data_IF_642263372275
#
_entry.id   IF_642263372275
#
_cell.length_a   1.000
_cell.length_b   1.000
_cell.length_c   1.000
_cell.angle_alpha   90.00
_cell.angle_beta   90.00
_cell.angle_gamma   90.00
#
_symmetry.space_group_name_H-M   'P 1'
#
loop_
_entity.id
_entity.type
_entity.pdbx_description
1 polymer ?
#
# COMPACT_ATOMS: atom_id res chain seq x y z
N UNK A 1 2.41 -20.45 3.83
CA UNK A 1 1.16 -21.41 3.83
C UNK A 1 0.13 -21.24 2.95
N UNK A 2 -0.47 -19.58 2.03
CA UNK A 2 -1.60 -19.49 1.12
C UNK A 2 -0.65 -19.88 -0.16
N UNK A 3 0.33 -19.44 -0.38
CA UNK A 3 0.75 -19.75 -1.24
C UNK A 3 1.26 -21.67 -2.07
N UNK A 4 1.30 -22.14 -0.85
CA UNK A 4 1.54 -23.70 -0.47
C UNK A 4 0.40 -24.23 -0.35
N UNK A 5 -0.98 -23.89 -0.71
CA UNK A 5 -2.31 -24.45 -0.98
C UNK A 5 -2.78 -24.33 0.19
N UNK A 6 -1.97 -24.57 1.32
CA UNK A 6 -2.53 -24.97 2.71
C UNK A 6 -3.44 -24.35 3.37
N UNK A 7 -4.30 -24.67 4.04
CA UNK A 7 -5.70 -23.60 4.47
C UNK A 7 -5.08 -22.96 5.60
N UNK A 8 -5.59 -22.10 5.74
CA UNK A 8 -5.25 -21.23 7.43
C UNK A 8 -6.63 -20.93 7.99
N UNK A 9 -6.57 -21.92 8.90
CA UNK A 9 -8.17 -21.92 9.66
C UNK A 9 -7.31 -20.84 11.01
N UNK A 10 -8.70 -19.99 11.29
CA UNK A 10 -8.56 -19.08 12.55
C UNK A 10 -10.30 -19.24 12.70
N UNK A 11 -10.23 -19.33 13.89
CA UNK A 11 -11.74 -19.94 14.78
C UNK A 11 -12.65 -20.74 13.81
N UNK A 12 -12.35 -21.73 13.24
CA UNK A 12 -12.97 -22.65 12.41
C UNK A 12 -13.12 -21.92 11.30
N UNK A 13 -12.16 -21.23 10.35
CA UNK A 13 -12.66 -20.68 9.41
C UNK A 13 -11.24 -20.75 8.54
N UNK A 14 -11.68 -20.86 6.97
CA UNK A 14 -10.55 -20.96 6.17
C UNK A 14 -10.21 -19.47 5.89
N UNK A 15 -9.16 -18.76 5.63
CA UNK A 15 -9.02 -17.37 5.49
C UNK A 15 -8.61 -17.25 4.56
N UNK A 16 -7.76 -18.36 3.55
CA UNK A 16 -7.22 -18.44 2.37
C UNK A 16 -7.96 -18.13 1.13
N UNK A 17 -9.27 -18.09 0.89
CA UNK A 17 -9.44 -17.41 -0.24
C UNK A 17 -9.90 -15.96 0.22
N UNK A 18 -9.84 -15.66 1.23
CA UNK A 18 -10.05 -14.08 1.82
C UNK A 18 -8.36 -13.66 1.22
N UNK A 19 -7.56 -14.13 1.97
CA UNK A 19 -6.36 -13.63 1.46
C UNK A 19 -5.34 -13.74 0.15
N UNK A 20 -6.35 -14.94 -0.80
CA UNK A 20 -6.17 -14.99 -2.37
C UNK A 20 -6.74 -13.38 -2.78
N UNK A 21 -7.98 -13.39 -3.05
CA UNK A 21 -8.52 -12.24 -2.78
C UNK A 21 -7.86 -11.26 -2.76
N UNK A 22 -7.53 -10.89 -1.62
CA UNK A 22 -7.17 -9.51 -1.20
C UNK A 22 -5.94 -9.38 -2.26
N UNK A 23 -4.67 -10.49 -2.19
CA UNK A 23 -3.85 -9.89 -3.16
C UNK A 23 -4.04 -10.09 -4.39
N UNK A 24 -5.27 -10.83 -5.16
CA UNK A 24 -5.74 -10.62 -6.08
C UNK A 24 -5.74 -9.23 -6.58
N UNK A 25 -6.78 -8.53 -5.79
CA UNK A 25 -6.97 -6.80 -5.64
C UNK A 25 -5.69 -6.23 -5.70
N UNK A 26 -5.03 -6.22 -4.81
CA UNK A 26 -3.53 -5.09 -5.14
C UNK A 26 -3.18 -5.55 -6.38
N UNK A 27 -3.22 -6.84 -6.98
CA UNK A 27 -2.10 -7.09 -8.18
C UNK A 27 -3.02 -6.65 -9.35
N UNK A 28 -4.35 -6.16 -9.23
CA UNK A 28 -5.48 -6.07 -10.31
C UNK A 28 -5.04 -4.53 -10.64
N UNK A 29 -5.47 -3.62 -9.06
CA UNK A 29 -5.28 -2.11 -9.09
C UNK A 29 -3.74 -2.18 -9.86
N UNK A 30 -2.70 -2.24 -9.23
CA UNK A 30 -1.34 -2.00 -9.44
C UNK A 30 -1.75 -2.08 -11.11
N UNK A 31 -2.25 -3.33 -11.99
CA UNK A 31 -1.83 -3.60 -13.18
C UNK A 31 -2.53 -2.23 -14.15
N UNK A 32 -4.00 -2.02 -13.65
CA UNK A 32 -4.84 -1.30 -14.02
C UNK A 32 -3.92 0.29 -13.72
N UNK A 33 -3.24 0.45 -12.65
CA UNK A 33 -2.60 1.81 -12.80
C UNK A 33 -1.50 1.86 -13.84
N UNK A 34 -0.86 0.85 -13.91
CA UNK A 34 0.76 0.69 -14.77
C UNK A 34 0.49 1.19 -16.08
N UNK A 35 -1.16 0.11 -16.76
CA UNK A 35 -1.49 0.26 -18.13
C UNK A 35 -2.21 1.58 -18.31
N UNK A 36 -2.09 2.87 -17.54
CA UNK A 36 -3.01 3.37 -17.26
C UNK A 36 -4.48 3.80 -17.70
N UNK A 37 -5.07 2.53 -17.12
CA UNK A 37 -6.13 2.51 -16.92
C UNK A 37 -7.23 3.61 -16.09
N UNK A 38 -6.14 3.37 -14.89
CA UNK A 38 -6.31 4.18 -13.69
C UNK A 38 -5.52 5.43 -13.31
N UNK A 39 -5.75 6.83 -13.91
CA UNK A 39 -5.36 7.71 -13.99
C UNK A 39 -5.69 8.99 -13.24
N UNK A 40 -5.12 10.46 -13.28
CA UNK A 40 -5.22 11.39 -13.18
C UNK A 40 -6.50 12.05 -13.69
N UNK A 41 -6.77 13.47 -12.94
CA UNK A 41 -8.03 14.16 -13.65
C UNK A 41 -7.47 14.62 -15.19
N UNK A 42 -6.44 14.93 -15.47
CA UNK A 42 -5.60 14.88 -16.46
C UNK A 42 -5.73 14.09 -17.71
N UNK A 43 -6.20 12.51 -17.17
CA UNK A 43 -5.85 11.29 -17.97
C UNK A 43 -4.53 10.78 -17.96
N UNK A 44 -3.23 11.28 -17.26
CA UNK A 44 -2.21 10.82 -17.23
C UNK A 44 -1.94 10.17 -16.28
N UNK A 45 -0.77 9.39 -16.13
CA UNK A 45 -0.41 8.29 -15.41
C UNK A 45 0.05 8.49 -14.09
N UNK A 46 0.02 7.55 -13.01
CA UNK A 46 0.93 7.92 -11.78
C UNK A 46 1.74 7.39 -12.19
N UNK A 47 3.17 8.42 -11.17
CA UNK A 47 4.46 7.89 -11.28
C UNK A 47 5.07 7.72 -10.12
N UNK A 48 4.29 8.30 -8.95
CA UNK A 48 4.61 8.13 -7.55
C UNK A 48 3.55 7.20 -6.47
N UNK A 49 4.29 6.83 -5.64
CA UNK A 49 3.18 6.23 -4.67
C UNK A 49 3.49 6.33 -3.63
N UNK A 50 2.89 7.06 -2.50
CA UNK A 50 3.34 7.91 -1.20
C UNK A 50 2.36 6.70 0.20
N UNK A 51 2.63 5.85 0.81
CA UNK A 51 2.46 5.12 1.93
C UNK A 51 2.46 5.81 3.02
N UNK A 52 1.05 6.00 3.69
CA UNK A 52 0.81 6.67 4.95
C UNK A 52 0.79 5.80 5.85
N UNK A 53 1.22 5.42 7.12
CA UNK A 53 0.96 4.90 7.78
C UNK A 53 2.23 4.67 8.86
N UNK A 54 2.02 4.05 10.08
CA UNK A 54 3.23 4.34 11.09
C UNK A 54 2.91 2.66 11.61
N UNK A 55 4.55 2.93 12.73
CA UNK A 55 4.99 1.30 12.63
C UNK A 55 4.94 0.55 12.10
N UNK A 56 4.14 -0.56 11.95
CA UNK A 56 4.28 -2.05 10.74
C UNK A 56 3.49 -1.42 9.63
N UNK A 57 3.14 -0.28 9.98
CA UNK A 57 1.99 0.10 8.41
C UNK A 57 3.27 0.69 7.65
N UNK A 58 4.57 0.77 8.06
CA UNK A 58 5.54 1.62 7.22
C UNK A 58 6.75 1.05 7.37
N UNK A 59 6.99 0.35 8.51
CA UNK A 59 8.31 0.26 8.83
C UNK A 59 9.06 -1.54 7.75
N UNK A 60 8.34 -2.19 7.38
CA UNK A 60 8.19 -3.33 6.90
C UNK A 60 8.21 -3.40 5.21
N UNK A 61 6.94 -2.68 4.86
CA UNK A 61 7.31 -2.06 3.53
C UNK A 61 8.12 -1.25 2.83
N UNK A 62 8.43 -0.60 4.10
CA UNK A 62 9.74 0.41 3.55
C UNK A 62 11.18 0.03 3.64
N UNK A 63 11.17 -0.76 4.30
CA UNK A 63 12.67 -1.55 4.22
C UNK A 63 12.94 -2.36 3.10
N UNK A 64 11.45 -3.41 3.03
CA UNK A 64 11.52 -3.92 1.24
C UNK A 64 11.80 -3.09 0.15
N UNK A 65 10.83 -2.04 0.22
CA UNK A 65 11.36 -1.21 -0.82
C UNK A 65 12.45 -0.76 -0.78
N UNK A 66 13.15 -0.23 -0.27
CA UNK A 66 14.88 0.40 -0.16
C UNK A 66 15.50 -0.54 -0.50
N UNK A 67 15.51 -2.09 0.23
CA UNK A 67 16.32 -2.76 0.19
C UNK A 67 16.91 -3.53 -1.41
N UNK A 68 15.12 -3.31 -2.48
CA UNK A 68 15.02 -3.62 -3.71
C UNK A 68 15.05 -2.45 -4.67
N UNK A 69 15.05 -1.62 -4.41
CA UNK A 69 14.78 -0.43 -5.44
C UNK A 69 16.12 -0.15 -6.57
N UNK A 70 17.18 -0.38 -6.15
CA UNK A 70 17.94 -0.51 -6.84
C UNK A 70 18.29 -1.69 -7.90
N UNK A 71 17.95 -2.83 -6.97
CA UNK A 71 17.89 -4.19 -7.87
C UNK A 71 16.89 -3.92 -8.77
N UNK A 72 15.27 -2.99 -8.72
CA UNK A 72 14.73 -3.38 -9.63
C UNK A 72 15.14 -2.34 -10.98
N UNK A 73 15.86 -1.34 -10.50
CA UNK A 73 16.05 -0.19 -11.60
C UNK A 73 17.08 -1.03 -12.51
N UNK A 74 17.96 -2.18 -12.16
CA UNK A 74 18.88 -2.66 -12.44
C UNK A 74 17.97 -4.25 -13.93
N UNK A 75 16.93 -4.41 -13.09
CA UNK A 75 16.77 -5.10 -13.51
C UNK A 75 15.51 -4.69 -14.69
N UNK A 76 15.23 -3.60 -14.82
CA UNK A 76 13.32 -3.49 -15.07
C UNK A 76 12.60 -3.89 -14.92
N UNK A 77 12.33 -3.52 -13.59
CA UNK A 77 11.17 -4.61 -12.72
C UNK A 77 10.65 -2.77 -12.06
N UNK A 78 11.32 -2.05 -12.03
CA UNK A 78 11.12 -0.12 -11.23
C UNK A 78 9.63 0.37 -12.07
N UNK A 79 8.74 0.33 -11.29
CA UNK A 79 7.42 0.60 -12.31
C UNK A 79 6.84 2.30 -11.80
N UNK A 80 6.96 2.65 -10.18
CA UNK A 80 6.78 3.74 -9.57
C UNK A 80 7.87 4.16 -8.23
N UNK A 81 7.91 5.17 -8.48
CA UNK A 81 8.64 6.00 -6.81
C UNK A 81 7.67 5.79 -6.03
N UNK A 82 8.72 4.94 -4.58
CA UNK A 82 7.93 5.12 -3.26
C UNK A 82 8.14 5.80 -2.38
N UNK A 83 7.52 6.60 -1.64
CA UNK A 83 7.87 7.66 -0.49
C UNK A 83 7.27 7.33 0.63
N UNK A 84 7.05 7.57 1.85
CA UNK A 84 6.60 7.17 3.37
C UNK A 84 6.48 8.52 4.02
N UNK A 85 5.36 8.98 4.24
CA UNK A 85 4.98 9.75 5.54
C UNK A 85 4.35 8.78 6.71
N UNK A 86 5.54 8.85 7.92
CA UNK A 86 5.16 7.58 9.02
C UNK A 86 5.22 8.15 10.33
N UNK A 87 5.36 9.57 10.70
CA UNK A 87 5.67 10.11 11.76
C UNK A 87 4.40 11.36 11.78
N UNK A 88 3.71 11.51 13.09
CA UNK A 88 3.06 13.05 12.85
C UNK A 88 4.07 13.90 13.34
N UNK A 89 4.61 14.27 11.83
CA UNK A 89 5.71 15.46 12.38
C UNK A 89 5.17 16.04 10.75
N UNK A 90 4.87 17.13 10.93
CA UNK A 90 4.22 18.04 9.78
C UNK A 90 5.44 18.59 8.77
N UNK A 91 6.87 18.76 9.26
CA UNK A 91 8.02 18.71 8.45
C UNK A 91 8.63 17.69 7.74
N UNK A 92 8.37 16.42 8.02
CA UNK A 92 8.68 15.22 7.56
C UNK A 92 7.73 15.33 6.55
N UNK A 93 6.25 15.62 6.61
CA UNK A 93 5.16 15.11 5.82
C UNK A 93 5.62 16.04 4.30
N UNK A 94 5.73 17.25 5.09
CA UNK A 94 5.84 18.57 4.21
C UNK A 94 6.77 18.78 3.45
N UNK A 95 8.15 17.76 3.55
CA UNK A 95 8.87 17.81 3.15
C UNK A 95 8.68 16.53 1.93
N UNK A 96 8.31 15.22 2.00
CA UNK A 96 7.77 14.45 1.03
C UNK A 96 6.86 15.26 -0.08
N UNK A 97 5.65 15.82 0.98
CA UNK A 97 4.52 16.57 -0.21
C UNK A 97 5.60 17.06 -1.27
N UNK A 98 6.55 18.23 -1.41
CA UNK A 98 7.42 18.97 -1.64
C UNK A 98 8.34 18.19 -2.59
N UNK A 99 8.73 16.94 -2.33
CA UNK A 99 9.32 16.52 -3.71
C UNK A 99 8.84 15.59 -4.22
N UNK A 100 7.51 15.07 -4.21
CA UNK A 100 6.79 14.90 -5.10
C UNK A 100 5.74 15.50 -6.40
N UNK A 101 5.34 15.23 -7.40
CA UNK A 101 4.33 15.69 -8.06
C UNK A 101 2.98 15.26 -7.89
N UNK A 102 1.97 15.88 -7.17
CA UNK A 102 1.28 15.96 -6.46
C UNK A 102 -0.15 15.33 -7.18
N UNK A 103 -0.21 15.83 -8.87
CA UNK A 103 -1.17 15.32 -10.11
C UNK A 103 -0.79 13.74 -10.52
N UNK A 104 0.91 13.61 -10.04
CA UNK A 104 1.45 12.13 -10.74
C UNK A 104 1.25 11.53 -9.35
N UNK A 105 0.91 11.59 -8.49
CA UNK A 105 1.18 10.74 -7.11
C UNK A 105 -0.16 10.04 -6.02
N UNK A 106 -0.24 8.67 -6.13
CA UNK A 106 -1.12 7.95 -5.17
C UNK A 106 -0.77 8.03 -4.13
N UNK A 107 -1.99 8.18 -2.91
CA UNK A 107 -1.49 7.95 -2.05
C UNK A 107 -2.43 6.70 -0.99
N UNK A 108 -1.47 5.72 -0.26
CA UNK A 108 -2.08 4.76 0.44
C UNK A 108 -1.80 4.99 1.85
N UNK A 109 -3.66 5.37 2.34
CA UNK A 109 -3.81 5.24 3.45
C UNK A 109 -3.74 3.94 4.25
N UNK A 110 -2.45 3.31 5.18
CA UNK A 110 -2.45 2.32 5.47
C UNK A 110 -2.82 2.30 7.51
N UNK A 111 -4.08 2.24 8.22
CA UNK A 111 -4.68 1.59 9.59
C UNK A 111 -5.51 0.47 9.40
N UNK A 112 -5.28 -0.11 10.00
CA UNK A 112 -5.88 -1.79 10.54
C UNK A 112 -7.03 -1.27 10.95
N UNK A 113 -7.59 -0.23 12.20
CA UNK A 113 -8.31 -0.39 12.91
C UNK A 113 -9.22 1.10 11.94
N UNK A 114 -8.87 2.16 11.31
CA UNK A 114 -9.03 3.02 10.59
C UNK A 114 -9.22 4.37 11.67
N UNK A 115 -9.04 4.47 12.98
CA UNK A 115 -8.84 5.23 14.07
C UNK A 115 -7.43 5.42 14.37
N UNK A 116 -6.15 5.29 13.66
CA UNK A 116 -5.57 5.68 14.22
C UNK A 116 -5.25 7.33 13.90
N UNK A 117 -5.05 7.87 14.88
CA UNK A 117 -5.23 9.33 15.20
C UNK A 117 -3.97 9.92 14.14
N UNK A 118 -3.02 9.54 14.25
CA UNK A 118 -1.24 9.89 13.61
C UNK A 118 -1.95 9.92 11.84
N UNK A 119 -2.28 8.53 11.57
CA UNK A 119 -2.28 8.31 10.05
C UNK A 119 -3.71 9.44 9.87
N UNK A 120 -4.65 9.47 10.31
CA UNK A 120 -5.87 10.59 9.78
C UNK A 120 -5.38 11.73 10.03
N UNK A 121 -4.67 12.24 10.84
CA UNK A 121 -3.65 13.71 10.66
C UNK A 121 -2.73 13.36 9.56
N UNK A 122 -2.26 12.92 9.02
CA UNK A 122 -1.19 13.06 8.28
C UNK A 122 -2.08 12.80 6.61
N UNK A 123 -3.14 11.97 6.45
CA UNK A 123 -3.64 11.77 5.58
C UNK A 123 -5.11 12.82 5.43
N UNK A 124 -5.45 14.12 6.23
CA UNK A 124 -6.05 15.01 6.64
C UNK A 124 -5.38 15.94 5.91
N UNK A 125 -3.83 16.13 6.18
CA UNK A 125 -2.77 17.19 5.74
C UNK A 125 -2.57 16.68 4.30
N UNK A 126 -2.70 15.42 3.95
CA UNK A 126 -2.34 15.07 1.75
C UNK A 126 -3.50 15.69 1.47
N UNK A 127 -4.99 15.29 1.96
CA UNK A 127 -5.94 15.61 1.50
C UNK A 127 -6.09 17.39 1.71
N UNK A 128 -5.82 18.39 2.36
CA UNK A 128 -5.52 19.83 2.33
C UNK A 128 -4.62 20.23 1.26
N UNK A 129 -3.16 19.49 0.92
CA UNK A 129 -2.20 19.80 -0.13
C UNK A 129 -2.67 19.59 -1.50
N UNK A 130 -3.09 17.99 -1.10
CA UNK A 130 -4.12 17.79 -3.01
C UNK A 130 -5.08 19.16 -3.33
N UNK A 131 -5.67 19.12 -2.52
CA UNK A 131 -6.87 20.26 -3.03
C UNK A 131 -6.47 21.75 -2.53
N UNK A 132 -5.50 22.12 -2.44
CA UNK A 132 -4.48 23.28 -2.55
C UNK A 132 -4.27 23.28 -3.75
N UNK A 133 -3.51 22.14 -4.34
CA UNK A 133 -3.04 22.19 -5.54
C UNK A 133 -4.30 22.11 -6.53
N UNK A 134 -5.26 21.89 -6.28
CA UNK A 134 -6.97 21.83 -7.33
C UNK A 134 -6.91 20.36 -7.61
N UNK A 135 -6.64 19.57 -7.11
CA UNK A 135 -6.57 17.90 -7.16
C UNK A 135 -8.42 17.47 -6.56
N UNK A 136 -8.25 16.21 -6.87
CA UNK A 136 -9.90 16.10 -6.18
C UNK A 136 -8.95 14.82 -5.42
N UNK A 137 -9.09 14.57 -4.22
CA UNK A 137 -8.26 13.42 -3.15
C UNK A 137 -8.65 11.86 -3.58
N UNK A 138 -10.31 11.99 -3.36
CA UNK A 138 -10.85 10.66 -4.16
C UNK A 138 -9.89 9.90 -5.30
N UNK A 139 -9.51 10.49 -6.19
CA UNK A 139 -8.91 10.11 -7.46
C UNK A 139 -7.07 9.79 -7.27
N UNK A 140 -6.98 9.86 -6.14
CA UNK A 140 -5.28 10.13 -5.61
C UNK A 140 -5.53 9.11 -4.55
N UNK A 141 -6.02 8.21 -3.76
CA UNK A 141 -6.17 7.99 -2.47
C UNK A 141 -7.08 6.68 -2.50
N UNK A 142 -6.06 5.18 -2.31
CA UNK A 142 -6.73 4.09 -1.80
C UNK A 142 -6.81 4.07 -0.27
N UNK A 143 -7.30 3.41 0.50
CA UNK A 143 -7.16 2.83 1.45
C UNK A 143 -6.68 1.11 1.53
N UNK A 144 -6.02 0.99 2.81
CA UNK A 144 -5.52 -0.76 3.09
C UNK A 144 -5.94 -0.98 4.74
N UNK A 145 -6.77 -1.24 4.90
CA UNK A 145 -7.86 -1.39 5.91
C UNK A 145 -8.51 -2.64 6.45
N UNK A 146 -8.73 -2.75 7.87
CA UNK A 146 -9.84 -3.98 7.98
C UNK A 146 -10.95 -3.83 7.15
N UNK A 147 -11.58 -5.01 6.97
CA UNK A 147 -13.18 -4.96 6.40
C UNK A 147 -14.29 -4.22 7.90
N UNK A 148 -13.91 -4.29 8.71
CA UNK A 148 -14.78 -3.26 9.59
C UNK A 148 -14.35 -2.11 10.20
N UNK A 149 -13.39 -1.74 9.31
CA UNK A 149 -12.82 -0.65 9.62
C UNK A 149 -13.67 0.87 9.03
N UNK A 150 -14.06 1.96 9.41
CA UNK A 150 -14.92 3.15 8.80
C UNK A 150 -14.05 3.76 7.19
N UNK A 151 -12.84 3.27 7.14
CA UNK A 151 -11.90 3.52 5.96
C UNK A 151 -12.75 2.76 4.85
N UNK A 152 -12.84 1.63 5.32
CA UNK A 152 -13.42 0.34 4.42
C UNK A 152 -15.00 0.75 3.63
N UNK A 153 -15.60 1.59 4.31
CA UNK A 153 -16.92 2.10 3.36
C UNK A 153 -17.01 3.61 3.34
N UNK A 154 -15.80 4.11 3.12
CA UNK A 154 -15.57 5.01 2.52
C UNK A 154 -15.72 5.33 1.18
N UNK A 155 -16.49 6.37 0.70
CA UNK A 155 -16.55 6.75 -1.38
C UNK A 155 -15.46 7.98 -1.45
N UNK A 156 -14.16 7.95 -0.45
CA UNK A 156 -13.05 9.05 -0.60
C UNK A 156 -11.80 8.39 -0.85
N UNK A 157 -12.17 7.01 -1.26
CA UNK A 157 -10.79 6.46 -2.28
C UNK A 157 -11.01 5.11 -3.17
N UNK A 158 -9.88 5.61 -3.97
CA UNK A 158 -10.10 4.55 -5.28
C UNK A 158 -10.51 2.87 -5.31
N UNK A 159 -10.25 2.46 -4.09
CA UNK A 159 -10.27 1.05 -3.86
C UNK A 159 -9.77 1.36 -2.10
N UNK A 160 -10.58 -0.16 -1.75
CA UNK A 160 -9.85 -0.28 -0.23
C UNK A 160 -9.50 -1.91 -0.15
N UNK A 161 -8.22 -2.15 0.13
CA UNK A 161 -7.67 -3.53 -0.19
C UNK A 161 -7.74 -3.99 1.23
N UNK A 162 -7.99 -5.11 1.57
CA UNK A 162 -8.52 -5.41 3.19
C UNK A 162 -7.64 -6.51 4.04
N UNK A 163 -7.22 -6.15 4.96
CA UNK A 163 -5.97 -6.44 5.74
C UNK A 163 -6.90 -7.48 6.83
N UNK A 164 -6.36 -8.59 7.28
CA UNK A 164 -7.06 -9.78 8.43
C UNK A 164 -6.45 -9.01 9.72
N UNK A 165 -7.68 -9.06 10.69
CA UNK A 165 -7.89 -8.50 12.29
C UNK A 165 -6.28 -9.19 12.81
N UNK A 166 -6.49 -10.54 12.99
CA UNK A 166 -5.46 -11.40 13.37
C UNK A 166 -3.72 -10.80 12.28
N UNK A 167 -3.83 -10.29 11.37
CA UNK A 167 -2.72 -10.00 11.20
C UNK A 167 -1.86 -8.45 12.03
N UNK A 168 -0.97 -8.92 13.21
CA UNK A 168 0.21 -8.03 13.49
C UNK A 168 1.05 -6.68 13.33
N UNK A 169 1.11 -5.66 13.36
CA UNK A 169 1.48 -4.88 12.36
C UNK A 169 2.93 -5.43 11.75
N UNK A 170 3.78 -5.96 12.85
CA UNK A 170 5.33 -6.42 12.03
C UNK A 170 5.63 -7.85 11.38
N UNK A 171 4.07 -7.98 11.01
CA UNK A 171 4.41 -9.80 10.32
C UNK A 171 3.53 -9.12 8.91
N UNK A 172 2.59 -7.17 8.91
CA UNK A 172 2.56 -7.12 7.73
C UNK A 172 2.52 -6.46 6.59
N UNK A 173 3.91 -6.88 6.48
CA UNK A 173 4.66 -6.57 4.84
C UNK A 173 4.47 -7.41 4.08
N UNK A 174 3.76 -8.42 4.37
CA UNK A 174 3.09 -9.83 3.51
C UNK A 174 1.76 -9.68 3.19
N UNK A 175 1.31 -8.81 3.47
CA UNK A 175 -0.28 -8.96 3.49
C UNK A 175 -0.39 -7.30 2.47
N UNK A 176 -2.00 -7.19 2.55
CA UNK A 176 -2.54 -5.87 1.79
C UNK A 176 -1.24 -4.97 1.68
N UNK A 177 -1.01 -4.75 2.91
CA UNK A 177 0.22 -3.23 3.46
C UNK A 177 1.51 -3.55 2.49
N UNK A 178 2.21 -4.09 2.33
CA UNK A 178 3.34 -4.45 1.63
C UNK A 178 2.89 -4.61 0.15
N UNK A 179 1.61 -5.35 -0.02
CA UNK A 179 1.23 -5.91 -1.26
C UNK A 179 0.50 -4.88 -2.22
N UNK A 180 0.17 -3.78 -1.49
CA UNK A 180 -0.77 -2.72 -2.02
C UNK A 180 0.86 -1.85 -2.63
N UNK A 181 1.93 -1.64 -2.08
CA UNK A 181 2.84 -0.63 -2.12
C UNK A 181 3.82 -0.69 -3.56
N UNK A 182 4.39 -2.38 -3.10
CA UNK A 182 5.17 -3.10 -3.55
C UNK A 182 4.64 -3.56 -5.00
N UNK A 183 3.53 -3.84 -5.18
CA UNK A 183 2.76 -3.87 -6.25
C UNK A 183 2.66 -3.00 -7.49
N UNK A 184 2.39 -1.49 -6.78
CA UNK A 184 2.62 -0.75 -7.74
C UNK A 184 4.65 0.15 -7.99
N UNK A 185 4.79 -0.11 -7.13
CA UNK A 185 6.79 -0.06 -7.11
C UNK A 185 7.08 -0.83 -7.73
N UNK A 186 7.02 -2.33 -7.86
CA UNK A 186 8.15 -3.14 -8.60
C UNK A 186 7.22 -4.27 -9.34
N UNK A 187 5.66 -4.09 -9.31
CA UNK A 187 4.61 -4.97 -10.36
C UNK A 187 4.34 -5.89 -9.50
N UNK A 188 2.83 -6.75 -9.38
CA UNK A 188 2.71 -7.43 -8.90
C UNK A 188 3.64 -9.02 -9.10
N UNK A 189 3.81 -9.48 -10.20
CA UNK A 189 5.10 -10.65 -10.28
C UNK A 189 5.74 -10.50 -9.21
N UNK A 190 7.27 -9.68 -9.04
CA UNK A 190 8.23 -8.98 -8.91
C UNK A 190 7.95 -9.27 -6.94
N UNK A 191 6.72 -9.07 -6.52
CA UNK A 191 5.94 -8.81 -5.04
C UNK A 191 5.88 -9.94 -4.61
N UNK A 192 5.30 -11.09 -5.88
CA UNK A 192 4.75 -12.11 -5.59
C UNK A 192 6.01 -13.31 -5.47
N UNK A 193 6.73 -13.34 -6.04
CA UNK A 193 8.11 -13.85 -6.01
C UNK A 193 9.20 -13.44 -4.62
N UNK A 194 9.27 -12.05 -4.15
CA UNK A 194 9.48 -11.89 -2.62
C UNK A 194 8.69 -12.54 -2.11
N UNK A 195 7.83 -12.64 -1.76
CA UNK A 195 6.99 -13.80 -0.67
C UNK A 195 7.09 -14.57 -0.83
N UNK A 196 7.06 -15.67 -1.73
CA UNK A 196 7.90 -17.03 -1.73
C UNK A 196 8.81 -16.84 -1.33
N UNK A 197 9.88 -16.18 -1.46
CA UNK A 197 11.13 -16.53 -0.40
C UNK A 197 11.06 -16.09 0.66
N UNK A 198 9.89 -15.34 1.37
CA UNK A 198 10.03 -15.17 3.12
C UNK A 198 9.44 -16.42 3.53
N UNK A 199 8.76 -17.50 2.59
CA UNK A 199 7.69 -18.43 3.31
C UNK A 199 9.11 -19.74 3.56
N UNK A 200 10.11 -19.56 2.97
CA UNK A 200 11.03 -20.79 3.11
C UNK A 200 11.58 -20.72 4.48
N UNK A 201 12.01 -21.62 4.99
CA UNK A 201 12.66 -21.49 6.72
C UNK A 201 13.98 -20.79 7.38
N UNK A 202 14.09 -20.10 6.19
CA UNK A 202 15.35 -19.11 6.84
C UNK A 202 14.95 -17.63 7.39
N UNK A 203 13.60 -17.71 7.22
CA UNK A 203 13.11 -16.39 8.54
C UNK A 203 12.76 -16.68 9.77
N UNK A 204 12.94 -17.49 9.84
CA UNK A 204 12.57 -18.32 11.90
C UNK A 204 13.76 -17.02 12.85
N UNK A 205 13.88 -15.74 12.95
CA UNK A 205 14.38 -15.58 13.89
C UNK A 205 13.60 -14.62 14.80
#
# INVERSE_FOLDING_TARGET
RTQLGEPVVVDGVDKREFYVAQQKKAADFANRVHAGEITNEAGEKFTTVVQIGIGGSDLGPRALYIALENWAKANNTFKMEAKFISNVDPDDAAAVLASVDLAHSLFIVVSKSGTTLETLTNEAFVKDALTKAGLNPSRHMLAVTSETSPLAKSDEYLTAIFMDDYIGGRYSSVSGVGGAILSLAFGPVSYTHLRAHKTSQDLVC
#
